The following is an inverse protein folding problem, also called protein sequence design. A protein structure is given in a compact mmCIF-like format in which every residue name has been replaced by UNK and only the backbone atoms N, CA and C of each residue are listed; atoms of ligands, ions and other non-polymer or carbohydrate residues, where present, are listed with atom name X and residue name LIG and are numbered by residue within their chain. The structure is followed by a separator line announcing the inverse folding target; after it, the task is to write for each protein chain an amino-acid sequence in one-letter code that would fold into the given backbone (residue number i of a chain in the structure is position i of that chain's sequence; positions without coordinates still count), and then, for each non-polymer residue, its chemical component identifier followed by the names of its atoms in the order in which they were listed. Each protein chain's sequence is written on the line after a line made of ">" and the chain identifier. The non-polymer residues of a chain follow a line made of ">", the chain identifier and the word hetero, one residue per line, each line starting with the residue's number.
data_IF_402918261121
#
_entry.id   IF_402918261121
#
_cell.length_a   1.000
_cell.length_b   1.000
_cell.length_c   1.000
_cell.angle_alpha   90.00
_cell.angle_beta   90.00
_cell.angle_gamma   90.00
#
_symmetry.space_group_name_H-M   'P 1'
#
loop_
_entity.id
_entity.type
_entity.pdbx_description
1 polymer ?
#
# COMPACT_ATOMS: atom_id res chain seq x y z
N UNK A 1 14.72 10.07 -6.55
CA UNK A 1 13.88 11.00 -7.69
C UNK A 1 13.50 11.61 -7.51
N UNK A 2 13.53 12.91 -8.16
CA UNK A 2 12.94 14.35 -7.68
C UNK A 2 11.66 14.23 -8.49
N UNK A 3 10.71 14.28 -7.37
CA UNK A 3 9.35 14.81 -8.11
C UNK A 3 9.31 16.17 -8.72
N UNK A 4 9.24 16.23 -10.12
CA UNK A 4 8.96 17.58 -10.58
C UNK A 4 7.75 18.06 -10.02
N UNK A 5 7.68 19.49 -9.69
CA UNK A 5 6.70 20.22 -8.73
C UNK A 5 5.74 20.65 -10.39
N UNK A 6 4.20 19.91 -10.22
CA UNK A 6 3.35 20.49 -10.51
C UNK A 6 3.01 21.88 -10.51
N UNK A 7 3.33 23.01 -11.55
CA UNK A 7 3.40 24.10 -11.34
C UNK A 7 1.81 24.90 -10.60
N UNK A 8 1.73 25.51 -9.51
CA UNK A 8 0.85 25.88 -8.90
C UNK A 8 0.29 27.36 -9.60
N UNK A 9 -0.65 27.01 -10.84
CA UNK A 9 -0.82 27.80 -11.94
C UNK A 9 -1.55 26.93 -13.13
N UNK A 10 -1.24 25.85 -13.10
CA UNK A 10 -1.61 25.26 -14.78
C UNK A 10 -3.68 24.71 -14.36
N UNK A 11 -4.11 25.39 -15.56
CA UNK A 11 -5.19 25.37 -16.00
C UNK A 11 -6.11 23.95 -16.20
N UNK A 12 -6.99 23.60 -14.78
CA UNK A 12 -7.14 22.25 -14.83
C UNK A 12 -7.47 21.09 -16.01
N UNK A 13 -8.08 21.29 -17.31
CA UNK A 13 -7.99 20.96 -18.48
C UNK A 13 -6.67 20.49 -19.28
N UNK A 14 -5.28 21.15 -18.95
CA UNK A 14 -4.21 20.47 -18.94
C UNK A 14 -3.71 19.32 -18.06
N UNK A 15 -4.42 19.07 -16.99
CA UNK A 15 -3.88 17.77 -16.07
C UNK A 15 -3.89 16.71 -16.55
N UNK A 16 -5.13 16.32 -17.66
CA UNK A 16 -4.83 14.82 -18.28
C UNK A 16 -3.62 14.67 -19.03
N UNK A 17 -3.67 15.38 -20.13
CA UNK A 17 -2.78 15.83 -21.18
C UNK A 17 -1.20 15.67 -20.37
N UNK A 18 -0.62 16.20 -19.04
CA UNK A 18 0.64 16.52 -18.57
C UNK A 18 0.83 14.76 -18.01
N UNK A 19 -0.40 13.90 -17.67
CA UNK A 19 -0.15 12.61 -16.94
C UNK A 19 -0.12 11.89 -18.09
N UNK A 20 -0.93 12.03 -18.96
CA UNK A 20 -0.58 11.24 -20.46
C UNK A 20 0.69 11.53 -20.47
N UNK A 21 1.23 12.64 -20.94
CA UNK A 21 2.77 13.04 -21.43
C UNK A 21 3.72 11.93 -20.39
N UNK A 22 3.30 12.27 -19.32
CA UNK A 22 4.30 11.47 -18.23
C UNK A 22 3.70 10.00 -18.50
N UNK A 23 3.27 9.42 -18.57
CA UNK A 23 3.12 8.23 -18.26
C UNK A 23 3.85 7.67 -20.05
N UNK A 24 3.32 8.59 -21.14
CA UNK A 24 4.50 8.33 -22.33
C UNK A 24 5.95 8.67 -22.00
N UNK A 25 5.97 9.22 -21.41
CA UNK A 25 7.76 9.39 -21.00
C UNK A 25 8.22 8.27 -20.30
N UNK A 26 7.73 8.09 -19.46
CA UNK A 26 7.85 6.99 -18.57
C UNK A 26 7.70 5.74 -19.04
N UNK A 27 7.18 5.49 -19.73
CA UNK A 27 7.01 4.14 -20.91
C UNK A 27 8.29 4.27 -21.68
N UNK A 28 8.38 5.29 -22.54
CA UNK A 28 9.68 5.31 -23.47
C UNK A 28 10.94 5.36 -22.49
N UNK A 29 10.63 5.50 -21.52
CA UNK A 29 11.99 5.73 -20.55
C UNK A 29 12.64 4.10 -20.00
N UNK A 30 11.48 3.84 -19.56
CA UNK A 30 11.42 2.38 -19.17
C UNK A 30 12.16 1.54 -20.00
N UNK A 31 11.17 1.44 -21.18
CA UNK A 31 11.73 0.31 -22.78
C UNK A 31 13.04 0.82 -22.55
N UNK A 32 13.52 1.94 -22.66
CA UNK A 32 14.83 1.49 -23.33
C UNK A 32 15.91 1.31 -22.51
N UNK A 33 15.35 1.74 -21.02
CA UNK A 33 16.49 1.32 -20.08
C UNK A 33 16.31 -0.71 -19.75
N UNK A 34 15.32 -1.27 -20.30
CA UNK A 34 15.21 -2.67 -20.27
C UNK A 34 15.69 -3.42 -21.56
N UNK A 35 15.96 -2.39 -22.88
CA UNK A 35 16.21 -2.85 -24.19
C UNK A 35 17.60 -2.44 -24.13
N UNK A 36 18.36 -1.65 -23.28
CA UNK A 36 19.32 -0.69 -24.14
C UNK A 36 20.37 -0.90 -22.78
N UNK A 37 20.00 -0.46 -21.38
CA UNK A 37 20.80 -0.29 -20.53
C UNK A 37 20.95 -0.81 -19.35
N UNK A 38 20.41 -2.54 -19.06
CA UNK A 38 20.13 -3.49 -18.61
C UNK A 38 20.62 -4.40 -19.14
N UNK A 39 21.79 -5.21 -19.05
CA UNK A 39 21.93 -6.73 -20.03
C UNK A 39 21.00 -7.15 -19.85
N UNK A 40 20.39 -8.22 -20.51
CA UNK A 40 19.57 -9.04 -21.02
C UNK A 40 19.15 -10.41 -20.37
N UNK A 41 18.08 -10.05 -19.04
CA UNK A 41 17.69 -10.98 -18.16
C UNK A 41 16.99 -11.79 -18.68
N UNK A 42 16.85 -13.12 -18.04
CA UNK A 42 15.99 -14.65 -18.37
C UNK A 42 15.24 -13.90 -18.21
N UNK A 43 14.55 -13.45 -16.81
CA UNK A 43 12.97 -13.69 -16.64
C UNK A 43 13.13 -12.01 -15.83
N UNK A 44 12.18 -11.21 -16.23
CA UNK A 44 11.20 -9.84 -15.77
C UNK A 44 10.53 -10.57 -14.26
N UNK A 45 10.32 -9.89 -13.36
CA UNK A 45 9.91 -9.98 -12.58
C UNK A 45 9.43 -8.60 -12.05
N UNK A 46 7.57 -8.36 -12.54
CA UNK A 46 7.16 -6.96 -12.22
C UNK A 46 6.58 -6.54 -10.98
N UNK A 47 6.51 -6.11 -9.63
CA UNK A 47 5.81 -5.95 -8.59
C UNK A 47 4.96 -4.75 -8.97
N UNK A 48 3.61 -4.86 -8.88
CA UNK A 48 2.52 -3.93 -9.42
C UNK A 48 1.71 -3.47 -7.94
N UNK A 49 2.27 -2.44 -7.97
CA UNK A 49 1.66 -0.82 -8.79
C UNK A 49 3.07 0.14 -9.24
N UNK A 50 2.79 0.69 -10.40
CA UNK A 50 1.56 0.84 -11.45
C UNK A 50 1.96 -0.20 -12.66
N UNK A 51 0.73 -1.11 -12.96
CA UNK A 51 0.29 -1.88 -13.68
C UNK A 51 0.77 -1.39 -15.27
N UNK A 52 0.09 -0.34 -15.48
CA UNK A 52 0.31 1.18 -16.79
C UNK A 52 0.61 1.44 -16.71
N UNK A 53 2.58 2.04 -17.52
CA UNK A 53 2.30 1.53 -18.75
C UNK A 53 3.71 0.33 -18.45
N UNK A 54 3.81 0.65 -17.43
CA UNK A 54 4.95 -0.81 -16.70
C UNK A 54 4.91 -2.18 -17.59
N UNK A 55 3.86 -2.93 -17.40
CA UNK A 55 3.20 -4.21 -18.24
C UNK A 55 3.59 -4.25 -19.00
N UNK A 56 3.15 -3.43 -20.42
CA UNK A 56 2.99 -2.98 -21.68
C UNK A 56 5.00 -2.88 -22.00
N UNK A 57 5.16 -1.99 -21.75
CA UNK A 57 6.91 -2.11 -21.38
C UNK A 57 7.47 -3.36 -21.24
N UNK A 58 7.01 -4.13 -20.04
CA UNK A 58 7.92 -5.17 -19.86
C UNK A 58 7.55 -6.35 -20.98
N UNK A 59 6.23 -6.46 -21.56
CA UNK A 59 6.00 -7.54 -22.26
C UNK A 59 6.81 -7.15 -23.82
N UNK A 60 6.79 -5.63 -24.07
CA UNK A 60 7.80 -5.58 -25.44
C UNK A 60 9.14 -5.57 -25.17
N UNK A 61 9.43 -5.47 -23.82
CA UNK A 61 11.17 -5.90 -23.80
C UNK A 61 11.53 -7.25 -23.68
N UNK A 62 10.70 -8.26 -23.32
CA UNK A 62 10.93 -9.62 -23.42
C UNK A 62 10.46 -10.02 -24.80
N UNK A 63 9.77 -9.46 -25.21
CA UNK A 63 9.57 -10.15 -26.52
C UNK A 63 10.74 -9.65 -27.66
N UNK A 64 11.65 -8.50 -27.57
CA UNK A 64 12.38 -8.54 -27.84
C UNK A 64 14.04 -8.32 -27.34
N UNK A 65 13.56 -9.17 -26.21
CA UNK A 65 15.07 -9.77 -25.56
C UNK A 65 15.04 -11.50 -25.40
N UNK A 66 13.33 -12.23 -25.60
CA UNK A 66 13.19 -13.51 -25.48
C UNK A 66 13.67 -13.81 -24.01
N UNK A 67 12.55 -12.97 -23.14
CA UNK A 67 12.95 -13.43 -21.29
C UNK A 67 11.67 -13.52 -21.27
N UNK A 68 11.86 -14.62 -20.23
CA UNK A 68 10.26 -14.56 -19.48
C UNK A 68 9.59 -13.48 -18.58
N UNK A 69 8.29 -13.59 -18.59
CA UNK A 69 7.79 -12.48 -17.50
C UNK A 69 7.04 -13.63 -16.53
N UNK A 70 6.96 -12.83 -15.08
CA UNK A 70 6.26 -12.99 -14.17
C UNK A 70 6.01 -11.81 -13.27
N UNK A 71 4.60 -11.76 -12.99
CA UNK A 71 3.97 -10.67 -12.16
C UNK A 71 3.29 -11.02 -11.09
N UNK A 72 3.88 -10.05 -10.04
CA UNK A 72 3.19 -10.36 -8.93
C UNK A 72 2.30 -9.20 -8.40
N UNK A 73 1.65 -10.32 -8.09
CA UNK A 73 0.01 -9.33 -7.53
C UNK A 73 -0.17 -8.78 -6.39
N UNK A 74 -0.09 -7.56 -6.41
CA UNK A 74 -0.33 -7.20 -5.37
C UNK A 74 -1.22 -6.29 -4.54
N UNK A 75 -1.57 -5.53 -5.66
CA UNK A 75 -3.37 -5.17 -5.87
C UNK A 75 -3.52 -4.93 -7.04
N UNK A 76 -4.52 -4.18 -7.58
CA UNK A 76 -5.10 -4.30 -9.10
C UNK A 76 -5.02 -2.63 -9.26
N UNK A 77 -4.06 -2.41 -10.31
CA UNK A 77 -4.16 -1.03 -10.94
C UNK A 77 -5.82 -0.38 -11.27
N UNK A 78 -6.45 -0.80 -11.69
CA UNK A 78 -7.61 -0.21 -12.49
C UNK A 78 -8.25 -0.03 -10.92
N UNK A 79 -8.23 -0.79 -9.65
CA UNK A 79 -9.24 -0.72 -8.92
C UNK A 79 -8.64 1.07 -7.74
N UNK A 80 -7.35 0.88 -7.78
CA UNK A 80 -6.48 2.31 -7.59
C UNK A 80 -7.24 3.54 -7.99
N UNK A 81 -7.06 3.08 -9.69
CA UNK A 81 -7.24 4.28 -10.34
C UNK A 81 -9.10 4.88 -10.39
N UNK A 82 -10.00 3.75 -9.73
CA UNK A 82 -11.10 3.95 -9.54
C UNK A 82 -11.66 4.63 -8.38
N UNK A 83 -10.59 4.47 -7.24
CA UNK A 83 -10.72 5.17 -6.15
C UNK A 83 -10.77 6.77 -6.60
N UNK A 84 -9.43 6.84 -7.43
CA UNK A 84 -9.40 8.41 -7.65
C UNK A 84 -10.53 9.35 -9.19
N UNK A 85 -10.58 8.70 -9.69
CA UNK A 85 -11.75 8.97 -10.82
C UNK A 85 -13.03 8.35 -11.12
N UNK A 86 -13.61 7.65 -10.22
CA UNK A 86 -14.49 6.76 -10.10
C UNK A 86 -14.61 5.54 -10.80
N UNK A 87 -15.53 4.85 -10.25
CA UNK A 87 -15.57 3.16 -10.80
C UNK A 87 -15.85 3.13 -12.37
N UNK A 88 -17.11 4.08 -12.55
CA UNK A 88 -17.69 4.38 -13.74
C UNK A 88 -16.84 5.25 -15.19
N UNK A 89 -15.91 5.89 -14.82
CA UNK A 89 -15.13 6.21 -15.69
C UNK A 89 -14.39 5.56 -16.72
N UNK A 90 -14.58 5.63 -18.08
CA UNK A 90 -13.96 5.23 -19.10
C UNK A 90 -12.69 4.80 -18.91
N UNK A 91 -11.94 5.64 -18.14
CA UNK A 91 -10.02 5.75 -18.19
C UNK A 91 -10.16 4.50 -17.20
N UNK A 92 -11.06 4.07 -16.33
CA UNK A 92 -10.50 2.70 -15.55
C UNK A 92 -11.41 1.64 -16.01
N UNK A 93 -12.10 1.52 -17.19
CA UNK A 93 -12.47 0.20 -18.43
C UNK A 93 -10.91 0.23 -18.78
N UNK A 94 -10.89 1.34 -19.89
CA UNK A 94 -9.48 0.76 -20.38
C UNK A 94 -8.15 0.41 -19.64
N UNK A 95 -8.14 1.18 -18.51
CA UNK A 95 -6.88 0.75 -17.51
C UNK A 95 -7.34 -1.00 -17.06
N UNK A 96 -8.24 -1.24 -16.83
CA UNK A 96 -8.51 -2.51 -16.30
C UNK A 96 -8.41 -3.35 -17.66
N UNK A 97 -8.71 -3.09 -19.19
CA UNK A 97 -8.52 -3.51 -20.05
C UNK A 97 -6.69 -4.14 -20.37
N UNK A 98 -6.50 -3.06 -20.33
CA UNK A 98 -5.08 -2.77 -20.55
C UNK A 98 -4.42 -4.35 -19.57
N UNK A 99 -4.69 -3.96 -18.33
CA UNK A 99 -4.13 -4.62 -16.95
C UNK A 99 -4.46 -5.76 -17.34
N UNK A 100 -5.85 -6.37 -17.66
CA UNK A 100 -5.93 -7.79 -17.60
C UNK A 100 -5.46 -8.31 -18.79
N UNK A 101 -5.40 -7.73 -20.01
CA UNK A 101 -4.77 -8.30 -21.52
C UNK A 101 -3.16 -8.30 -21.47
N UNK A 102 -2.23 -7.15 -20.62
CA UNK A 102 -0.76 -7.75 -20.75
C UNK A 102 -0.40 -8.52 -19.34
N UNK A 103 -1.83 -8.53 -18.60
CA UNK A 103 -1.77 -9.43 -17.03
C UNK A 103 -1.73 -10.92 -17.65
N UNK A 104 -2.84 -11.42 -18.98
CA UNK A 104 -2.79 -12.55 -19.40
C UNK A 104 -1.60 -13.09 -19.84
N UNK A 105 -0.41 -12.29 -20.52
CA UNK A 105 0.74 -12.67 -21.30
C UNK A 105 1.66 -12.58 -20.69
N UNK A 106 1.72 -12.86 -18.77
CA UNK A 106 2.94 -13.03 -18.37
C UNK A 106 2.98 -14.95 -18.71
N UNK A 107 4.44 -15.36 -18.05
CA UNK A 107 4.65 -16.66 -18.19
C UNK A 107 4.32 -17.34 -16.84
N UNK A 108 4.19 -16.55 -15.48
CA UNK A 108 4.27 -16.86 -14.52
C UNK A 108 3.59 -15.73 -13.89
N UNK A 109 2.48 -15.92 -12.78
CA UNK A 109 1.56 -15.41 -12.02
C UNK A 109 2.09 -15.64 -10.38
N UNK A 110 2.37 -14.24 -9.84
CA UNK A 110 2.70 -14.75 -8.12
C UNK A 110 1.30 -13.55 -7.75
N UNK A 111 0.59 -14.25 -6.42
CA UNK A 111 -0.04 -13.07 -5.70
C UNK A 111 0.10 -13.30 -4.18
N UNK A 112 -0.78 -11.98 -3.81
CA UNK A 112 -0.30 -11.85 -2.14
C UNK A 112 -1.87 -12.80 -1.17
N UNK A 113 -3.25 -13.13 -2.01
CA UNK A 113 -3.88 -13.66 -1.03
C UNK A 113 -4.51 -14.91 -2.16
N UNK A 114 -5.08 -15.62 -1.12
CA UNK A 114 -6.19 -16.75 -2.16
C UNK A 114 -7.35 -16.06 -2.21
N UNK A 115 -7.81 -14.95 -2.32
CA UNK A 115 -9.20 -13.74 -2.75
C UNK A 115 -8.26 -13.70 -4.50
N UNK A 116 -7.34 -12.76 -4.35
CA UNK A 116 -6.99 -12.24 -5.16
C UNK A 116 -6.70 -13.69 -6.02
N UNK A 117 -6.28 -14.61 -6.35
CA UNK A 117 -6.13 -15.93 -6.75
C UNK A 117 -6.83 -15.83 -7.49
N UNK A 118 -7.86 -16.01 -6.53
CA UNK A 118 -9.27 -16.77 -7.06
C UNK A 118 -10.26 -15.44 -8.31
N UNK A 119 -9.98 -14.57 -7.94
CA UNK A 119 -10.15 -13.08 -8.57
C UNK A 119 -9.47 -13.65 -10.02
N UNK A 120 -8.36 -13.58 -10.08
CA UNK A 120 -7.48 -13.89 -11.20
C UNK A 120 -7.95 -14.89 -12.23
N UNK A 121 -8.11 -15.72 -11.28
CA UNK A 121 -8.51 -17.49 -12.07
C UNK A 121 -9.75 -17.47 -12.19
N UNK A 122 -10.76 -16.67 -12.06
CA UNK A 122 -12.33 -16.74 -12.37
C UNK A 122 -12.43 -15.34 -13.69
N UNK A 123 -11.79 -14.32 -13.24
CA UNK A 123 -12.38 -13.20 -13.83
C UNK A 123 -11.66 -12.73 -15.02
N UNK A 124 -10.69 -13.45 -14.56
CA UNK A 124 -9.03 -12.59 -15.54
C UNK A 124 -8.20 -14.08 -15.95
N UNK A 125 -8.83 -15.77 -15.95
CA UNK A 125 -8.39 -16.54 -16.62
C UNK A 125 -6.83 -16.80 -16.60
N UNK A 126 -5.81 -16.08 -14.91
CA UNK A 126 -5.32 -16.16 -15.00
C UNK A 126 -4.67 -17.07 -13.98
N UNK A 127 -3.52 -17.84 -13.80
CA UNK A 127 -3.36 -18.92 -13.01
C UNK A 127 -2.11 -18.28 -12.02
N UNK A 128 -2.67 -17.92 -11.13
CA UNK A 128 -1.56 -17.21 -9.96
C UNK A 128 -1.28 -18.68 -9.33
N UNK A 129 -0.13 -18.40 -8.41
CA UNK A 129 0.13 -19.18 -7.04
C UNK A 129 0.34 -18.07 -6.04
N UNK A 130 0.19 -18.58 -4.80
CA UNK A 130 -0.07 -17.38 -3.55
C UNK A 130 1.02 -18.15 -3.19
N UNK A 131 1.54 -16.06 -3.06
CA UNK A 131 2.95 -15.63 -2.23
C UNK A 131 2.37 -14.81 -1.00
N UNK A 132 2.43 -15.02 0.04
CA UNK A 132 1.66 -14.37 1.32
C UNK A 132 2.80 -13.06 1.42
N UNK A 133 2.31 -11.77 1.22
CA UNK A 133 3.22 -10.72 1.76
C UNK A 133 3.46 -10.80 3.32
N UNK A 134 4.67 -11.43 4.11
CA UNK A 134 5.01 -11.40 5.03
C UNK A 134 5.46 -10.08 5.58
N UNK A 135 5.55 -9.49 6.57
CA UNK A 135 6.09 -8.30 6.97
C UNK A 135 7.40 -9.27 7.41
N UNK A 136 8.94 -8.71 7.15
CA UNK A 136 9.79 -8.75 8.19
C UNK A 136 9.43 -9.03 9.40
N UNK A 137 10.71 -10.41 9.69
CA UNK A 137 10.08 -10.99 11.43
C UNK A 137 10.54 -9.61 12.64
N UNK A 138 11.20 -8.65 12.76
CA UNK A 138 11.08 -7.45 13.27
C UNK A 138 9.57 -6.79 13.65
N UNK A 139 8.52 -7.04 12.50
CA UNK A 139 7.15 -6.93 12.98
C UNK A 139 6.88 -7.72 13.45
N UNK A 140 6.68 -7.83 15.04
CA UNK A 140 6.33 -8.99 15.99
C UNK A 140 5.07 -8.32 16.76
N UNK A 141 4.13 -8.90 17.23
CA UNK A 141 3.13 -8.03 18.15
C UNK A 141 4.17 -7.84 19.47
N UNK A 142 3.96 -6.00 19.62
CA UNK A 142 4.77 -5.57 20.55
C UNK A 142 4.12 -6.20 22.20
N UNK A 143 5.33 -6.44 22.84
CA UNK A 143 5.33 -7.02 23.84
C UNK A 143 4.43 -5.95 25.37
N UNK A 144 4.35 -6.29 26.43
CA UNK A 144 3.24 -5.50 27.02
C UNK A 144 3.85 -4.53 28.10
N UNK A 145 5.32 -4.50 27.71
CA UNK A 145 6.36 -3.37 28.15
C UNK A 145 6.77 -2.61 27.16
N UNK A 146 6.93 -2.85 25.97
CA UNK A 146 6.98 -2.26 25.10
C UNK A 146 5.48 -1.37 24.54
N UNK A 147 4.11 -1.84 24.39
CA UNK A 147 2.72 -1.17 24.32
C UNK A 147 2.62 -0.49 25.86
N UNK A 148 2.89 -0.80 26.83
CA UNK A 148 3.06 0.41 28.06
C UNK A 148 3.75 1.74 27.87
N UNK A 149 5.32 1.44 27.66
CA UNK A 149 6.10 2.54 27.56
C UNK A 149 5.47 3.25 26.38
N UNK A 150 4.93 2.70 25.44
CA UNK A 150 3.97 3.52 24.04
C UNK A 150 3.23 4.13 24.60
N UNK A 151 1.82 3.70 25.49
CA UNK A 151 1.40 4.26 25.66
C UNK A 151 1.46 4.95 26.84
N UNK A 152 2.54 5.44 27.87
CA UNK A 152 2.50 6.16 28.73
C UNK A 152 3.61 7.69 27.51
N UNK A 153 3.96 7.73 26.88
CA UNK A 153 4.78 8.41 26.01
C UNK A 153 3.49 8.85 25.27
N UNK A 154 2.18 8.36 24.68
CA UNK A 154 1.34 8.90 23.99
C UNK A 154 -0.16 9.43 24.71
N UNK A 155 0.09 8.97 26.46
CA UNK A 155 -1.05 9.43 27.34
C UNK A 155 -1.20 10.54 27.34
N UNK A 156 -0.45 11.54 26.89
CA UNK A 156 -0.58 13.15 27.17
C UNK A 156 -1.47 13.58 25.93
N UNK A 157 -1.06 12.70 25.01
CA UNK A 157 -2.17 12.92 23.50
C UNK A 157 -3.25 12.30 22.91
N UNK A 158 -3.56 11.39 24.12
CA UNK A 158 -4.84 10.65 23.64
C UNK A 158 -5.82 11.22 24.43
N UNK A 159 -4.97 11.61 26.29
CA UNK A 159 -5.91 11.93 27.11
C UNK A 159 -6.79 13.32 26.85
N UNK A 160 -5.80 14.03 26.54
CA UNK A 160 -6.25 15.86 26.28
C UNK A 160 -6.54 15.80 24.30
N UNK A 161 -7.85 16.42 24.21
CA UNK A 161 -8.20 17.27 22.63
C UNK A 161 -7.13 18.04 22.21
N UNK A 162 -6.41 17.93 21.17
CA UNK A 162 -5.63 18.95 20.32
C UNK A 162 -6.58 20.14 19.81
N UNK A 163 -7.33 19.19 19.41
CA UNK A 163 -8.11 20.35 18.35
C UNK A 163 -9.88 20.01 18.56
N UNK A 164 -10.47 21.14 18.35
CA UNK A 164 -11.90 21.58 18.52
C UNK A 164 -12.53 20.41 17.91
N UNK A 165 -12.50 19.29 17.52
CA UNK A 165 -13.02 17.80 16.77
C UNK A 165 -12.66 16.96 17.59
N UNK A 166 -11.82 17.04 18.36
CA UNK A 166 -11.45 15.94 19.51
C UNK A 166 -12.58 16.01 20.54
N UNK A 167 -13.12 15.12 20.73
CA UNK A 167 -13.89 14.79 21.73
C UNK A 167 -13.38 13.72 22.91
N UNK A 168 -13.29 14.53 24.30
CA UNK A 168 -12.77 13.53 25.28
C UNK A 168 -13.91 12.63 26.21
N UNK A 169 -14.90 11.31 26.29
CA UNK A 169 -15.57 11.56 27.45
C UNK A 169 -14.81 11.37 28.02
N UNK A 170 -15.13 12.07 29.48
CA UNK A 170 -14.48 11.72 30.83
C UNK A 170 -15.18 10.19 31.72
N UNK A 171 -14.53 9.08 30.99
CA UNK A 171 -14.73 7.57 31.99
C UNK A 171 -13.22 8.08 32.85
N UNK A 172 -12.46 8.54 32.63
CA UNK A 172 -11.27 8.38 33.35
C UNK A 172 -11.13 9.11 34.45
N UNK A 173 -11.25 8.21 35.83
CA UNK A 173 -10.41 8.61 37.22
C UNK A 173 -8.96 8.12 36.95
N UNK A 174 -8.11 9.28 37.46
CA UNK A 174 -7.12 8.49 37.31
C UNK A 174 -6.77 7.51 39.02
N UNK A 175 -6.37 6.44 38.98
CA UNK A 175 -6.33 5.98 40.28
C UNK A 175 -5.82 6.89 41.24
N UNK A 176 -6.32 8.04 42.56
CA UNK A 176 -5.61 7.86 43.42
C UNK A 176 -4.38 7.31 44.12
N UNK A 177 -3.39 7.57 43.99
CA UNK A 177 -2.29 6.59 45.11
C UNK A 177 -1.25 5.77 44.27
N UNK A 178 0.21 6.50 44.26
CA UNK A 178 1.56 6.05 44.34
C UNK A 178 1.90 4.90 42.90
N UNK A 179 1.30 4.99 42.16
CA UNK A 179 1.20 4.65 40.47
C UNK A 179 2.32 5.58 39.87
N UNK A 180 3.47 5.41 40.19
CA UNK A 180 4.40 6.23 39.03
C UNK A 180 4.41 6.04 37.38
N UNK A 181 3.93 5.11 37.54
CA UNK A 181 3.60 5.20 35.70
C UNK A 181 2.57 4.21 35.44
N UNK A 182 1.32 5.27 35.03
CA UNK A 182 0.11 4.67 35.02
C UNK A 182 -0.66 5.34 33.43
N UNK A 183 -1.31 4.67 32.90
CA UNK A 183 -1.74 5.06 31.32
C UNK A 183 -3.23 4.60 31.00
N UNK A 184 -3.84 4.73 30.18
CA UNK A 184 -5.04 4.48 29.84
C UNK A 184 -5.50 2.94 29.82
N UNK A 185 -4.38 1.67 29.51
CA UNK A 185 -4.64 0.70 29.04
C UNK A 185 -3.57 -0.19 30.55
N UNK A 186 -2.63 0.27 30.87
CA UNK A 186 -1.96 -0.35 31.93
C UNK A 186 -1.55 0.55 33.19
N UNK A 187 -1.03 -0.47 33.72
CA UNK A 187 -0.82 0.80 34.84
C UNK A 187 1.21 -0.18 35.77
N UNK A 188 1.76 0.53 36.34
CA UNK A 188 3.16 -0.45 36.60
C UNK A 188 2.61 -0.80 37.68
N UNK A 189 3.28 -2.04 38.87
CA UNK A 189 3.38 -2.55 40.24
C UNK A 189 4.45 -2.75 40.64
N UNK A 190 5.13 -2.37 40.89
CA UNK A 190 7.15 -2.56 41.55
C UNK A 190 7.74 -2.38 39.87
N UNK A 191 8.16 -3.92 39.61
CA UNK A 191 8.36 -3.98 38.11
C UNK A 191 7.37 -4.75 37.16
N UNK A 192 6.32 -4.93 37.46
CA UNK A 192 5.44 -5.49 37.04
C UNK A 192 4.71 -4.91 36.13
N UNK A 193 4.28 -5.16 34.70
CA UNK A 193 3.19 -3.97 34.01
C UNK A 193 1.94 -4.91 33.76
N UNK A 194 1.00 -4.45 34.46
CA UNK A 194 -0.14 -4.93 34.66
C UNK A 194 -1.65 -4.04 33.39
N UNK A 195 -2.29 -5.24 33.08
CA UNK A 195 -3.30 -4.98 32.19
C UNK A 195 -4.98 -4.16 33.34
N UNK A 196 -4.86 -2.77 32.66
CA UNK A 196 -6.46 -2.98 33.57
C UNK A 196 -7.41 -3.11 33.01
N UNK A 197 -8.60 -3.63 34.17
CA UNK A 197 -10.16 -3.96 34.10
C UNK A 197 -10.46 -2.67 33.24
N UNK A 198 -11.56 -3.13 32.50
CA UNK A 198 -12.43 -2.26 31.44
C UNK A 198 -11.62 -1.73 30.66
N UNK A 199 -10.57 -1.68 30.87
CA UNK A 199 -9.83 -0.71 29.86
C UNK A 199 -10.07 -1.05 28.22
N UNK A 200 -10.04 0.92 27.45
CA UNK A 200 -10.45 1.03 26.43
C UNK A 200 -9.90 -0.04 25.33
N UNK A 201 -10.72 0.04 24.03
CA UNK A 201 -9.83 -0.37 22.62
C UNK A 201 -9.23 1.01 22.06
N UNK A 202 -8.38 0.98 21.92
CA UNK A 202 -7.66 1.77 20.38
C UNK A 202 -7.86 1.26 19.24
N UNK A 203 -8.48 2.38 19.12
CA UNK A 203 -8.83 2.14 17.19
C UNK A 203 -8.06 2.79 16.30
N UNK A 204 -7.19 2.75 15.61
CA UNK A 204 -6.42 3.46 14.76
C UNK A 204 -6.58 3.61 13.71
N UNK A 205 -7.33 4.46 12.63
CA UNK A 205 -7.62 4.31 11.63
C UNK A 205 -6.34 5.35 10.70
N UNK A 206 -5.52 4.97 9.54
CA UNK A 206 -4.86 5.93 8.74
C UNK A 206 -5.64 5.72 7.35
N UNK A 207 -5.88 6.83 6.79
CA UNK A 207 -5.94 7.21 5.76
C UNK A 207 -5.13 7.34 4.98
N UNK A 208 -4.74 5.95 4.06
CA UNK A 208 -3.66 6.27 3.53
C UNK A 208 -3.84 6.52 2.23
#
# INVERSE_FOLDING_TARGET
>A
MTQLPVPHGLPRILRPVILLCKALTQFFMLLWFLCYKVPAPDVFIVQNPPSVPTLVAVKWASWLRRSAIIVDWHNFGYTLLGLSMGRTSPYVKVYHWIEKHYGKMADGSLCVTKAMQHELAQNWDIKATVLYDQPPEFFHPASLEERHKLCCRLNKDISHPRGFRDFVSAGYKEMGGNVINENLFTYQVDSDIVLKLGRPVLIVSSTC
#
